data_IF_279244985058
#
_entry.id   IF_279244985058
#
_cell.length_a   1.000
_cell.length_b   1.000
_cell.length_c   1.000
_cell.angle_alpha   90.00
_cell.angle_beta   90.00
_cell.angle_gamma   90.00
#
_symmetry.space_group_name_H-M   'P 1'
#
loop_
_entity.id
_entity.type
_entity.pdbx_description
1 polymer ?
#
# COMPACT_ATOMS: atom_id res chain seq x y z
N UNK A 1 5.39 9.05 26.85
CA UNK A 1 5.34 8.90 25.72
C UNK A 1 5.94 10.42 24.74
N UNK A 2 6.57 10.52 23.66
CA UNK A 2 6.47 11.27 23.05
C UNK A 2 6.11 11.76 21.79
N UNK A 3 5.61 12.87 21.34
CA UNK A 3 5.16 13.26 19.77
C UNK A 3 6.55 12.84 18.66
N UNK A 4 5.68 11.92 17.95
CA UNK A 4 6.14 11.74 16.85
C UNK A 4 6.75 13.10 15.83
N UNK A 5 7.15 13.86 15.99
CA UNK A 5 7.55 14.92 14.37
C UNK A 5 8.17 14.28 13.48
N UNK A 6 7.67 14.48 12.06
CA UNK A 6 6.15 15.27 11.58
C UNK A 6 5.07 14.81 12.04
N UNK A 7 4.62 13.46 12.36
CA UNK A 7 3.51 12.49 12.64
C UNK A 7 2.71 12.94 14.05
N UNK A 8 1.80 13.23 14.39
CA UNK A 8 1.26 14.09 15.68
C UNK A 8 0.57 12.77 16.26
N UNK A 9 0.05 11.90 15.55
CA UNK A 9 -0.58 10.66 15.48
C UNK A 9 -0.04 9.81 15.80
N UNK A 10 1.58 9.37 15.88
CA UNK A 10 2.17 8.49 16.08
C UNK A 10 2.93 8.84 17.77
N UNK A 11 3.36 8.52 18.56
CA UNK A 11 3.96 8.62 19.94
C UNK A 11 4.74 7.26 20.20
N UNK A 12 5.89 7.61 20.80
CA UNK A 12 6.95 6.77 21.10
C UNK A 12 7.32 6.74 22.35
N UNK A 13 8.11 5.64 23.02
CA UNK A 13 9.02 5.94 24.13
C UNK A 13 10.49 6.18 23.76
N UNK A 14 10.83 7.09 24.49
CA UNK A 14 12.42 7.82 24.21
C UNK A 14 13.65 6.58 23.58
N UNK A 15 13.24 5.32 24.09
CA UNK A 15 13.81 4.25 23.68
C UNK A 15 13.31 3.13 22.56
N UNK A 16 12.55 4.04 21.78
CA UNK A 16 11.66 3.42 20.72
C UNK A 16 11.21 1.96 20.99
N UNK A 17 10.89 1.50 22.18
CA UNK A 17 10.62 -0.06 22.51
C UNK A 17 9.15 0.20 22.64
N UNK A 18 8.42 1.48 22.85
CA UNK A 18 6.98 0.72 22.45
C UNK A 18 6.69 2.33 21.39
N UNK A 19 6.01 2.14 20.68
CA UNK A 19 5.23 3.15 19.18
C UNK A 19 3.55 2.46 19.35
N UNK A 20 2.71 4.23 19.12
CA UNK A 20 1.46 3.79 19.59
C UNK A 20 0.78 4.78 18.23
N UNK A 21 0.32 4.25 17.50
CA UNK A 21 -0.30 4.90 16.36
C UNK A 21 -1.55 5.42 16.89
N UNK A 22 -2.21 6.38 16.24
CA UNK A 22 -3.91 7.02 17.03
C UNK A 22 -4.43 7.46 15.71
N UNK A 23 -5.59 6.54 15.67
CA UNK A 23 -6.23 7.05 14.51
C UNK A 23 -8.03 6.90 15.11
N UNK A 24 -8.19 8.78 14.91
CA UNK A 24 -9.38 9.06 15.96
C UNK A 24 -9.96 7.68 17.66
N UNK A 25 -10.38 6.63 17.44
CA UNK A 25 -10.81 6.09 18.49
C UNK A 25 -10.28 4.77 18.47
N UNK A 26 -9.26 4.58 17.18
CA UNK A 26 -8.77 2.98 16.72
C UNK A 26 -7.29 3.26 17.63
N UNK A 27 -6.38 2.72 18.14
CA UNK A 27 -5.32 2.64 18.27
C UNK A 27 -4.72 0.88 18.09
N UNK A 28 -3.57 1.80 17.36
CA UNK A 28 -2.59 0.43 17.15
C UNK A 28 -1.16 0.39 18.07
N UNK A 29 -0.93 -0.40 18.66
CA UNK A 29 0.45 -0.43 19.67
C UNK A 29 1.36 -1.50 19.11
N UNK A 30 2.90 -1.03 19.06
CA UNK A 30 4.03 -1.56 18.53
C UNK A 30 4.80 -1.98 20.06
N UNK A 31 5.09 -2.77 21.02
CA UNK A 31 5.54 -2.66 21.74
C UNK A 31 5.95 -3.95 22.47
N UNK A 32 6.72 -4.20 24.02
CA UNK A 32 6.40 -5.32 24.73
C UNK A 32 5.02 -5.54 25.52
N UNK A 33 4.54 -6.50 25.38
CA UNK A 33 3.14 -7.02 25.95
C UNK A 33 3.06 -6.14 27.52
N UNK A 34 4.09 -6.84 28.32
CA UNK A 34 4.32 -5.83 29.55
C UNK A 34 3.97 -4.64 30.01
N UNK A 35 4.92 -3.90 29.10
CA UNK A 35 4.84 -2.38 28.99
C UNK A 35 3.44 -2.26 28.54
N UNK A 36 2.57 -2.38 27.76
CA UNK A 36 1.42 -2.11 26.79
C UNK A 36 0.58 -2.59 27.95
N UNK A 37 0.29 -3.47 28.63
CA UNK A 37 -0.84 -3.66 29.38
C UNK A 37 -0.52 -2.89 30.33
N UNK A 38 0.50 -3.04 31.43
CA UNK A 38 0.61 -2.44 32.74
C UNK A 38 0.69 -0.51 32.83
N UNK A 39 1.21 0.07 31.95
CA UNK A 39 1.27 1.20 31.67
C UNK A 39 0.11 1.60 30.35
N UNK A 40 0.16 1.39 29.72
CA UNK A 40 -0.89 2.12 28.77
C UNK A 40 -2.66 1.37 28.88
N UNK A 41 -2.57 0.21 28.36
CA UNK A 41 -3.96 0.13 28.61
C UNK A 41 -4.41 0.29 30.18
N UNK A 42 -3.85 -0.44 31.17
CA UNK A 42 -4.20 -0.10 32.89
C UNK A 42 -4.56 1.81 32.63
N UNK A 43 -3.83 2.45 31.83
CA UNK A 43 -4.28 4.02 32.01
C UNK A 43 -5.19 4.91 31.40
N UNK A 44 -5.90 3.65 30.16
CA UNK A 44 -6.93 4.06 29.22
C UNK A 44 -8.13 3.66 30.49
N UNK A 45 -8.08 2.19 30.78
CA UNK A 45 -8.88 1.58 31.19
C UNK A 45 -9.63 2.57 32.48
N UNK A 46 -9.05 3.64 32.72
CA UNK A 46 -9.53 4.44 34.29
C UNK A 46 -10.14 5.59 33.66
N UNK A 47 -10.32 5.78 31.78
CA UNK A 47 -10.77 7.03 31.76
C UNK A 47 -11.85 6.42 30.59
N UNK A 48 -11.55 5.14 29.83
CA UNK A 48 -12.30 4.57 29.23
C UNK A 48 -12.67 3.42 28.56
N UNK A 49 -13.91 2.81 28.35
CA UNK A 49 -14.36 1.23 28.14
C UNK A 49 -13.79 1.02 26.68
N UNK A 50 -12.13 -0.03 26.75
CA UNK A 50 -11.73 -0.07 25.55
C UNK A 50 -11.94 -1.47 25.62
N UNK A 51 -11.82 -2.15 24.60
CA UNK A 51 -11.38 -3.40 23.71
C UNK A 51 -9.86 -3.88 23.52
N UNK A 52 -9.29 -5.45 23.58
CA UNK A 52 -7.86 -4.83 22.51
C UNK A 52 -7.84 -6.21 22.41
N UNK A 53 -6.86 -6.25 21.25
CA UNK A 53 -6.65 -7.37 20.49
C UNK A 53 -5.24 -7.51 20.42
N UNK A 54 -4.76 -8.56 20.16
CA UNK A 54 -3.50 -8.88 20.23
C UNK A 54 -3.14 -9.62 19.17
N UNK A 55 -1.50 -9.92 18.48
CA UNK A 55 -0.98 -10.53 17.46
C UNK A 55 0.34 -11.12 18.07
N UNK A 56 0.06 -12.09 18.50
CA UNK A 56 1.21 -12.72 19.21
C UNK A 56 1.88 -14.17 18.57
N UNK A 57 0.45 -14.59 18.46
CA UNK A 57 0.47 -16.54 18.04
C UNK A 57 0.34 -16.69 16.52
N UNK A 58 1.02 -17.71 15.84
CA UNK A 58 -0.07 -18.32 14.94
C UNK A 58 -1.52 -18.23 14.93
N UNK A 59 -2.03 -17.44 13.76
CA UNK A 59 -3.62 -17.61 13.63
C UNK A 59 -4.03 -16.61 14.55
N UNK A 60 -3.73 -15.35 15.40
CA UNK A 60 -4.32 -14.30 16.13
C UNK A 60 -4.32 -13.39 15.00
N UNK A 61 -5.58 -12.85 14.77
CA UNK A 61 -6.08 -11.76 14.23
C UNK A 61 -6.75 -10.59 14.86
N UNK A 62 -6.27 -9.21 13.96
CA UNK A 62 -6.52 -8.03 14.42
C UNK A 62 -7.07 -7.20 13.58
N UNK A 63 -8.29 -6.36 13.83
CA UNK A 63 -8.48 -5.71 12.91
C UNK A 63 -8.45 -3.84 13.20
N UNK A 64 -7.07 -3.05 12.47
CA UNK A 64 -7.17 -1.72 12.35
C UNK A 64 -7.81 -1.00 10.89
N UNK A 65 -7.93 0.06 11.08
CA UNK A 65 -8.47 0.75 9.92
C UNK A 65 -9.16 -0.43 8.50
N UNK A 66 -9.90 -1.03 9.05
CA UNK A 66 -10.78 -1.79 7.87
C UNK A 66 -10.26 -2.49 7.33
N UNK A 67 -8.41 -2.96 7.86
CA UNK A 67 -7.26 -4.45 7.34
C UNK A 67 -7.36 -5.28 8.57
N UNK A 68 -7.68 -6.16 7.79
CA UNK A 68 -7.56 -7.71 8.42
C UNK A 68 -5.77 -7.96 8.67
N UNK A 69 -5.19 -7.73 9.90
CA UNK A 69 -3.56 -8.49 10.29
C UNK A 69 -4.02 -9.88 10.85
N UNK A 70 -3.22 -10.74 10.39
CA UNK A 70 -3.31 -12.01 10.62
C UNK A 70 -1.86 -12.60 10.85
N UNK A 71 -1.68 -12.73 12.11
CA UNK A 71 -0.25 -13.82 12.40
C UNK A 71 -0.09 -15.16 11.27
N UNK A 72 0.91 -15.31 10.48
CA UNK A 72 1.09 -16.75 9.73
C UNK A 72 1.95 -17.63 10.65
N UNK A 73 2.21 -19.08 10.64
CA UNK A 73 3.02 -19.60 10.95
C UNK A 73 4.02 -19.33 11.05
N UNK A 74 4.48 -18.73 9.95
CA UNK A 74 6.43 -18.53 9.79
C UNK A 74 6.70 -17.23 10.24
N UNK A 75 5.64 -16.71 10.99
CA UNK A 75 6.37 -15.87 11.75
C UNK A 75 5.68 -14.35 10.59
N UNK A 76 5.39 -14.47 9.69
CA UNK A 76 4.68 -13.46 8.94
C UNK A 76 3.25 -12.62 9.50
N UNK A 77 3.50 -11.44 9.39
CA UNK A 77 2.50 -10.80 9.35
C UNK A 77 1.36 -10.34 8.08
N UNK A 78 0.36 -10.97 7.75
CA UNK A 78 0.11 -10.98 6.38
C UNK A 78 -1.36 -9.88 6.68
N UNK A 79 -1.41 -8.27 5.82
CA UNK A 79 -2.29 -7.50 5.88
C UNK A 79 -2.98 -7.46 4.86
N UNK A 80 -4.45 -7.72 4.81
CA UNK A 80 -5.41 -7.78 3.66
C UNK A 80 -6.59 -6.93 4.03
N UNK A 81 -6.89 -6.50 3.07
CA UNK A 81 -8.27 -5.56 2.65
C UNK A 81 -9.73 -6.70 2.91
N UNK A 82 -10.85 -5.88 3.28
CA UNK A 82 -11.90 -6.48 3.69
C UNK A 82 -12.71 -6.85 2.02
N UNK A 83 -12.31 -8.41 2.17
CA UNK A 83 -13.17 -9.01 0.94
C UNK A 83 -14.95 -8.03 0.44
N UNK A 84 -15.41 -7.64 1.00
CA UNK A 84 -16.46 -6.81 1.06
C UNK A 84 -16.69 -5.73 -0.24
N UNK A 85 -15.54 -5.43 -0.22
CA UNK A 85 -14.91 -3.93 -1.34
C UNK A 85 -14.99 -4.67 -2.48
N UNK A 86 -14.53 -6.17 -2.66
CA UNK A 86 -14.20 -6.71 -4.19
C UNK A 86 -16.03 -6.96 -4.29
N UNK A 87 -17.05 -7.89 -3.44
CA UNK A 87 -17.85 -7.98 -3.66
C UNK A 87 -18.61 -6.53 -4.20
N UNK A 88 -18.71 -5.72 -3.48
CA UNK A 88 -19.35 -4.84 -4.06
C UNK A 88 -18.87 -4.30 -5.34
N UNK A 89 -17.65 -3.89 -5.84
CA UNK A 89 -17.40 -3.98 -6.90
C UNK A 89 -18.01 -4.37 -8.20
N UNK A 90 -18.23 -6.21 -7.60
CA UNK A 90 -18.90 -7.67 -8.55
C UNK A 90 -19.83 -6.76 -8.61
N UNK A 91 -20.84 -6.80 -7.45
CA UNK A 91 -22.22 -6.21 -7.64
C UNK A 91 -22.61 -4.80 -8.08
N UNK A 92 -21.73 -3.47 -8.43
CA UNK A 92 -22.36 -2.45 -9.12
C UNK A 92 -21.97 -2.96 -10.60
N UNK A 93 -20.87 -4.38 -10.95
CA UNK A 93 -20.31 -4.07 -12.29
C UNK A 93 -21.41 -5.70 -12.60
N UNK A 94 -22.15 -5.99 -12.25
CA UNK A 94 -23.13 -7.16 -12.47
C UNK A 94 -21.97 -8.16 -12.68
N UNK A 95 -20.95 -8.61 -11.95
CA UNK A 95 -20.16 -9.46 -11.91
C UNK A 95 -20.40 -10.89 -11.75
N UNK A 96 -20.28 -12.04 -11.49
CA UNK A 96 -20.40 -13.44 -10.99
C UNK A 96 -19.06 -13.48 -10.23
N UNK A 97 -18.36 -13.32 -8.98
CA UNK A 97 -17.24 -13.52 -8.39
C UNK A 97 -16.96 -15.24 -8.47
N UNK A 98 -18.00 -15.72 -8.57
CA UNK A 98 -17.53 -17.28 -9.18
C UNK A 98 -17.03 -17.70 -10.42
N UNK A 99 -17.51 -17.09 -11.61
CA UNK A 99 -17.30 -17.22 -12.50
C UNK A 99 -15.79 -16.71 -13.56
N UNK A 100 -14.92 -15.75 -12.74
CA UNK A 100 -13.91 -14.66 -13.12
C UNK A 100 -12.58 -15.79 -13.12
N UNK A 101 -11.88 -15.79 -13.77
CA UNK A 101 -10.27 -16.51 -14.07
C UNK A 101 -9.94 -15.75 -15.14
N UNK A 102 -9.61 -14.21 -14.52
CA UNK A 102 -8.19 -13.62 -14.90
C UNK A 102 -7.07 -13.80 -14.32
N UNK A 103 -5.83 -13.89 -14.79
CA UNK A 103 -4.29 -14.27 -14.52
C UNK A 103 -3.78 -12.68 -14.28
N UNK A 104 -3.96 -11.84 -14.79
CA UNK A 104 -3.37 -10.85 -14.70
C UNK A 104 -4.28 -9.45 -14.73
N UNK A 105 -3.75 -8.25 -13.66
CA UNK A 105 -4.68 -7.26 -13.68
C UNK A 105 -4.93 -6.44 -14.44
N UNK A 106 -4.41 -6.28 -15.76
CA UNK A 106 -3.77 -4.90 -16.94
C UNK A 106 -4.51 -6.19 -17.94
N UNK A 107 -5.41 -4.93 -18.73
CA UNK A 107 -5.76 -5.63 -20.30
C UNK A 107 -4.75 -4.69 -21.52
N UNK A 108 -4.87 -5.85 -22.49
CA UNK A 108 -4.26 -5.29 -23.62
C UNK A 108 -4.54 -4.20 -24.30
N UNK A 109 -5.74 -3.97 -24.24
CA UNK A 109 -6.16 -2.68 -24.62
C UNK A 109 -6.02 -1.11 -24.05
N UNK A 110 -5.29 -1.35 -23.01
CA UNK A 110 -5.04 -0.06 -21.96
C UNK A 110 -3.86 0.45 -22.96
N UNK A 111 -2.59 -0.02 -23.50
CA UNK A 111 -1.83 0.97 -24.18
C UNK A 111 -2.30 0.72 -26.04
N UNK A 112 -3.48 1.32 -26.17
CA UNK A 112 -4.06 1.32 -27.70
C UNK A 112 -5.03 2.73 -27.55
N UNK A 113 -5.26 3.17 -28.68
CA UNK A 113 -5.96 4.91 -28.54
C UNK A 113 -7.04 4.44 -28.16
N UNK A 114 -7.85 5.19 -27.40
CA UNK A 114 -9.05 4.99 -27.38
C UNK A 114 -9.93 5.56 -27.89
N UNK A 115 -10.79 5.02 -29.21
CA UNK A 115 -11.96 5.75 -30.68
C UNK A 115 -13.14 5.10 -30.25
N UNK A 116 -13.32 4.40 -28.72
CA UNK A 116 -14.60 3.87 -28.23
C UNK A 116 -15.36 4.85 -27.66
N UNK A 117 -16.90 4.52 -28.09
CA UNK A 117 -18.07 5.69 -27.42
C UNK A 117 -17.49 6.22 -26.22
N UNK A 118 -18.04 7.11 -25.81
CA UNK A 118 -18.37 7.55 -24.76
C UNK A 118 -19.39 6.94 -23.63
N UNK A 119 -19.06 6.30 -22.51
CA UNK A 119 -20.34 5.89 -21.73
C UNK A 119 -21.74 7.07 -21.61
N UNK A 120 -22.91 6.22 -21.19
CA UNK A 120 -23.65 7.34 -20.74
C UNK A 120 -24.07 7.65 -19.53
N UNK A 121 -24.66 8.83 -19.09
CA UNK A 121 -24.26 9.59 -17.64
C UNK A 121 -24.45 8.35 -16.63
N UNK A 122 -25.24 7.03 -16.60
CA UNK A 122 -25.95 6.09 -15.07
C UNK A 122 -24.59 5.57 -15.09
N UNK A 123 -23.59 4.87 -16.05
CA UNK A 123 -22.27 4.00 -16.74
C UNK A 123 -21.18 4.77 -16.38
N UNK A 124 -20.93 6.13 -16.13
CA UNK A 124 -20.16 7.39 -16.26
C UNK A 124 -20.25 7.20 -14.47
N UNK A 125 -21.26 7.47 -13.87
CA UNK A 125 -21.75 7.34 -12.23
C UNK A 125 -20.77 6.19 -11.86
N UNK A 126 -21.20 5.02 -12.03
CA UNK A 126 -21.03 3.80 -11.83
C UNK A 126 -19.36 3.26 -11.91
N UNK A 127 -18.90 3.91 -13.17
CA UNK A 127 -17.63 3.77 -13.84
C UNK A 127 -16.94 4.65 -12.32
N UNK A 128 -16.75 5.70 -12.08
CA UNK A 128 -16.19 7.27 -11.23
C UNK A 128 -16.36 6.16 -9.98
N UNK A 129 -17.80 5.67 -9.31
CA UNK A 129 -18.02 4.98 -8.00
C UNK A 129 -16.77 3.46 -7.69
N UNK A 130 -16.48 2.93 -8.73
CA UNK A 130 -16.11 1.72 -8.89
C UNK A 130 -14.39 2.03 -8.72
N UNK A 131 -14.45 3.22 -9.54
CA UNK A 131 -12.91 3.76 -9.70
C UNK A 131 -12.59 4.46 -8.43
N UNK A 132 -13.02 5.27 -7.49
CA UNK A 132 -12.94 5.69 -6.23
C UNK A 132 -12.96 4.59 -5.12
N UNK A 133 -13.86 3.16 -5.37
CA UNK A 133 -13.01 2.14 -4.58
C UNK A 133 -12.10 1.41 -4.66
N UNK A 134 -11.47 1.21 -5.45
CA UNK A 134 -10.47 1.02 -6.39
C UNK A 134 -8.85 1.76 -5.60
N UNK A 135 -8.85 3.36 -5.97
CA UNK A 135 -7.98 4.29 -5.69
C UNK A 135 -7.63 3.91 -3.83
N UNK A 136 -8.91 3.48 -3.32
CA UNK A 136 -8.68 3.23 -1.51
C UNK A 136 -7.90 1.71 -1.61
N UNK A 137 -8.15 1.05 -2.18
CA UNK A 137 -7.65 -0.70 -2.22
C UNK A 137 -6.47 -0.63 -3.41
N UNK A 138 -6.09 0.11 -3.53
CA UNK A 138 -4.80 -0.34 -4.22
C UNK A 138 -3.41 0.76 -3.49
N UNK A 139 -3.68 1.15 -2.54
CA UNK A 139 -2.78 0.96 -1.22
C UNK A 139 -2.39 -0.06 -0.93
N UNK A 140 -3.30 -0.88 -0.77
CA UNK A 140 -2.93 -2.42 0.00
C UNK A 140 -2.32 -3.60 -1.13
N UNK A 141 -2.83 -3.12 -2.21
CA UNK A 141 -2.99 -4.16 -3.98
C UNK A 141 -1.64 -3.44 -4.48
N UNK A 142 -0.28 -3.51 -4.26
CA UNK A 142 0.08 -2.87 -5.28
C UNK A 142 0.47 -3.48 -6.20
N UNK A 143 -0.38 -4.42 -6.86
CA UNK A 143 0.13 -5.58 -8.26
C UNK A 143 -1.26 -4.48 -8.62
N UNK A 144 -1.99 -3.86 -8.79
CA UNK A 144 -3.26 -3.54 -9.17
C UNK A 144 -3.11 -1.79 -9.59
N UNK A 145 -1.79 -1.37 -8.75
CA UNK A 145 -1.70 0.19 -8.87
C UNK A 145 -1.99 0.91 -9.98
N UNK A 146 -0.93 0.17 -11.23
CA UNK A 146 -0.84 1.00 -12.42
C UNK A 146 -2.60 0.63 -13.29
N UNK A 147 -3.04 -0.28 -13.11
CA UNK A 147 -4.57 -0.62 -13.69
C UNK A 147 -5.37 0.50 -13.16
N UNK A 148 -5.33 1.07 -11.68
CA UNK A 148 -6.30 1.16 -11.03
C UNK A 148 -5.42 3.02 -11.38
N UNK A 149 -4.34 3.60 -11.57
CA UNK A 149 -4.35 4.96 -12.09
C UNK A 149 -4.70 4.97 -13.45
N UNK A 150 -4.72 4.39 -14.40
CA UNK A 150 -4.94 4.18 -15.93
C UNK A 150 -6.87 4.60 -15.85
N UNK A 151 -7.16 3.99 -14.87
CA UNK A 151 -8.84 4.18 -14.83
C UNK A 151 -9.17 5.56 -14.25
N UNK A 152 -7.84 6.00 -13.32
CA UNK A 152 -7.99 7.24 -12.88
C UNK A 152 -8.06 8.29 -13.55
N UNK A 153 -7.24 7.84 -14.85
CA UNK A 153 -6.91 9.22 -15.67
C UNK A 153 -8.20 8.94 -17.10
N UNK A 154 -8.82 8.10 -17.07
CA UNK A 154 -10.29 7.87 -17.97
C UNK A 154 -11.58 8.56 -17.08
N UNK A 155 -11.34 9.02 -15.91
CA UNK A 155 -12.70 9.22 -14.90
C UNK A 155 -13.14 9.98 -15.70
N UNK A 156 -12.69 11.47 -15.87
CA UNK A 156 -13.07 12.44 -16.35
C UNK A 156 -14.27 12.70 -17.87
N UNK A 157 -13.25 11.35 -18.65
CA UNK A 157 -14.12 11.03 -20.01
C UNK A 157 -14.36 10.12 -19.87
N UNK A 158 -14.89 9.04 -19.16
CA UNK A 158 -14.97 7.40 -19.30
C UNK A 158 -15.74 7.03 -20.37
N UNK A 159 -14.73 5.61 -21.26
CA UNK A 159 -15.59 5.00 -22.43
C UNK A 159 -15.74 3.83 -22.44
N UNK A 160 -16.40 3.28 -23.24
CA UNK A 160 -16.62 1.63 -23.32
C UNK A 160 -15.15 1.12 -23.19
N UNK A 161 -14.13 1.16 -24.15
CA UNK A 161 -12.96 0.77 -23.70
C UNK A 161 -12.43 0.90 -22.44
N UNK A 162 -12.57 2.13 -21.59
CA UNK A 162 -12.56 2.26 -19.77
C UNK A 162 -13.08 1.00 -19.02
N UNK A 163 -14.19 1.11 -19.58
CA UNK A 163 -14.94 0.05 -18.51
C UNK A 163 -14.89 -1.07 -19.25
N UNK A 164 -14.01 -2.04 -20.01
CA UNK A 164 -14.15 -3.12 -20.41
C UNK A 164 -12.60 -3.64 -19.33
N UNK A 165 -11.71 -2.26 -18.97
CA UNK A 165 -10.44 -2.44 -18.20
C UNK A 165 -10.81 -2.37 -16.76
N UNK A 166 -12.33 -1.85 -16.59
CA UNK A 166 -12.72 -1.97 -15.43
C UNK A 166 -12.99 -3.50 -14.88
N UNK A 167 -13.80 -3.48 -15.42
CA UNK A 167 -14.55 -5.42 -15.50
C UNK A 167 -13.31 -6.25 -15.56
N UNK A 168 -12.35 -6.02 -16.44
CA UNK A 168 -10.88 -7.22 -16.18
C UNK A 168 -10.74 -6.70 -14.93
N UNK A 169 -10.44 -5.59 -14.33
CA UNK A 169 -9.32 -5.60 -12.91
C UNK A 169 -10.15 -6.35 -12.03
N UNK A 170 -11.46 -5.76 -11.89
CA UNK A 170 -12.48 -6.34 -10.86
C UNK A 170 -12.84 -7.34 -10.98
N UNK A 171 -13.10 -8.06 -11.75
CA UNK A 171 -12.83 -9.84 -11.93
C UNK A 171 -11.06 -10.52 -11.77
N UNK A 172 -10.26 -10.03 -12.04
CA UNK A 172 -9.34 -10.21 -11.19
C UNK A 172 -9.26 -10.26 -9.72
N UNK A 173 -9.18 -9.10 -9.47
CA UNK A 173 -9.09 -8.88 -7.75
C UNK A 173 -10.43 -10.48 -7.53
N UNK A 174 -11.61 -10.51 -7.93
CA UNK A 174 -12.55 -11.28 -7.73
C UNK A 174 -12.03 -12.81 -7.83
N UNK A 175 -11.09 -13.13 -8.45
CA UNK A 175 -10.26 -14.39 -8.43
C UNK A 175 -8.94 -14.33 -7.66
N UNK A 176 -8.28 -13.03 -7.53
CA UNK A 176 -6.76 -13.64 -6.38
C UNK A 176 -7.18 -12.57 -4.82
N UNK A 177 -8.69 -13.23 -4.52
CA UNK A 177 -9.00 -12.70 -3.27
C UNK A 177 -7.60 -12.76 -2.14
N UNK A 178 -6.93 -14.24 -2.12
CA UNK A 178 -5.75 -14.31 -1.11
C UNK A 178 -4.71 -13.64 -1.27
N UNK A 179 -4.59 -12.73 -2.39
CA UNK A 179 -3.40 -12.04 -2.42
C UNK A 179 -3.52 -10.45 -1.64
N UNK A 180 -2.34 -10.53 -0.81
CA UNK A 180 -2.44 -9.41 0.35
C UNK A 180 -0.64 -9.36 0.43
N UNK A 181 -0.35 -7.94 0.98
CA UNK A 181 0.82 -7.30 1.76
C UNK A 181 1.57 -8.56 2.69
N UNK A 182 2.55 -9.13 2.72
CA UNK A 182 3.28 -9.58 3.73
C UNK A 182 3.81 -9.00 4.32
N UNK A 183 4.55 -9.14 5.57
CA UNK A 183 5.59 -8.64 6.13
C UNK A 183 6.31 -9.58 7.24
N UNK A 184 7.35 -9.87 6.67
CA UNK A 184 8.66 -10.63 8.04
C UNK A 184 9.24 -9.87 7.94
N UNK A 185 10.39 -10.08 8.95
CA UNK A 185 11.45 -9.45 9.39
C UNK A 185 12.55 -10.66 9.07
N UNK A 186 13.11 -10.41 7.41
CA UNK A 186 13.84 -11.34 7.55
C UNK A 186 15.07 -11.25 7.92
N UNK A 187 15.80 -10.45 8.21
CA UNK A 187 17.07 -9.55 8.55
C UNK A 187 17.39 -8.26 7.87
N UNK A 188 18.08 -7.32 8.79
CA UNK A 188 18.43 -5.92 8.41
C UNK A 188 19.38 -5.95 7.00
N UNK A 189 19.73 -7.35 6.49
CA UNK A 189 20.79 -7.13 5.63
C UNK A 189 20.14 -7.89 4.61
N UNK A 190 18.94 -8.27 4.42
CA UNK A 190 18.66 -8.85 3.34
C UNK A 190 17.77 -8.04 2.37
N UNK A 191 17.87 -7.83 1.14
CA UNK A 191 17.59 -6.89 0.21
C UNK A 191 17.01 -7.29 -0.63
N UNK A 192 16.07 -7.22 -1.89
CA UNK A 192 15.01 -8.31 -3.04
C UNK A 192 16.36 -8.55 -3.71
N UNK A 193 17.26 -8.71 -4.27
CA UNK A 193 17.75 -9.64 -4.95
C UNK A 193 19.11 -10.17 -4.21
N UNK A 194 20.18 -9.54 -3.17
CA UNK A 194 20.96 -9.29 -2.54
C UNK A 194 21.07 -9.52 -1.05
N UNK A 195 22.37 -9.88 -0.45
CA UNK A 195 22.29 -9.92 0.92
C UNK A 195 23.83 -9.18 1.10
N UNK A 196 23.27 -8.19 2.05
CA UNK A 196 24.52 -7.18 2.17
C UNK A 196 25.03 -7.35 3.46
N UNK A 197 26.57 -7.79 3.14
CA UNK A 197 27.08 -8.26 4.38
C UNK A 197 28.06 -7.28 5.23
N UNK A 198 28.13 -6.68 4.51
CA UNK A 198 28.82 -5.00 5.85
C UNK A 198 28.21 -3.73 5.82
N UNK A 199 27.14 -4.49 6.80
CA UNK A 199 26.14 -3.38 7.67
C UNK A 199 26.61 -3.49 9.33
N UNK A 200 27.13 -1.61 9.44
CA UNK A 200 26.90 -1.41 10.92
C UNK A 200 25.56 -1.92 11.67
N UNK A 201 25.90 -2.46 13.21
CA UNK A 201 25.02 -2.54 14.57
C UNK A 201 23.52 -1.10 14.30
N UNK A 202 22.41 -1.95 14.04
CA UNK A 202 21.36 -0.88 13.58
C UNK A 202 21.34 -0.64 12.32
N UNK A 203 21.99 -0.70 10.99
CA UNK A 203 21.80 -0.47 9.52
C UNK A 203 20.58 -1.39 9.48
N UNK A 204 19.84 -0.80 8.10
CA UNK A 204 18.81 -1.89 8.06
C UNK A 204 19.42 -1.57 5.93
N UNK A 205 18.76 -2.54 5.14
CA UNK A 205 19.39 -2.38 4.06
C UNK A 205 17.30 -1.61 3.44
N UNK A 206 17.68 -0.53 2.44
CA UNK A 206 16.78 -0.11 2.11
C UNK A 206 16.99 0.25 0.48
N UNK A 207 16.20 0.16 -0.38
CA UNK A 207 16.59 -0.14 -1.65
C UNK A 207 15.66 0.09 -2.22
N UNK A 208 15.43 1.62 -3.47
CA UNK A 208 15.02 2.06 -4.35
C UNK A 208 15.01 1.83 -5.39
N UNK A 209 13.84 1.23 -5.92
CA UNK A 209 13.85 0.71 -7.89
C UNK A 209 12.95 1.83 -8.11
N UNK A 210 13.76 2.69 -8.88
CA UNK A 210 13.12 3.99 -9.90
C UNK A 210 12.98 3.63 -11.38
N UNK A 211 11.45 3.61 -12.01
CA UNK A 211 11.49 3.41 -13.63
C UNK A 211 10.62 4.93 -14.27
N UNK A 212 10.81 5.36 -15.47
CA UNK A 212 9.83 6.47 -15.84
C UNK A 212 10.23 5.99 -17.29
N UNK A 213 8.89 5.89 -18.12
CA UNK A 213 8.81 5.35 -19.16
C UNK A 213 8.97 6.82 -20.16
N UNK A 214 8.74 7.08 -21.29
CA UNK A 214 8.91 8.09 -22.50
C UNK A 214 7.64 8.13 -23.53
N UNK A 215 7.22 9.13 -22.75
CA UNK A 215 5.86 9.26 -23.75
C UNK A 215 4.80 8.18 -23.99
N UNK A 216 4.52 7.49 -23.05
CA UNK A 216 3.87 6.13 -22.82
C UNK A 216 2.24 6.39 -23.00
N UNK A 217 2.07 7.42 -22.68
CA UNK A 217 0.25 8.05 -22.98
C UNK A 217 0.44 8.48 -24.61
N UNK A 218 -0.24 7.87 -25.06
CA UNK A 218 -0.33 8.50 -26.71
C UNK A 218 -1.05 8.92 -26.61
N UNK A 219 -2.35 9.85 -26.24
CA UNK A 219 -2.77 10.54 -26.34
C UNK A 219 -2.30 11.84 -26.00
N UNK A 220 -1.69 12.52 -24.74
CA UNK A 220 -1.25 13.59 -24.13
C UNK A 220 0.23 13.17 -24.25
N UNK A 221 0.97 12.72 -24.83
CA UNK A 221 2.40 12.21 -24.81
C UNK A 221 3.30 12.24 -23.51
N UNK A 222 2.62 12.42 -22.40
CA UNK A 222 2.76 12.28 -21.04
C UNK A 222 3.72 10.86 -20.56
N UNK A 223 4.91 11.10 -19.88
CA UNK A 223 5.75 10.24 -19.36
C UNK A 223 4.97 9.50 -17.97
N UNK A 224 4.94 8.59 -17.51
CA UNK A 224 4.73 7.78 -16.01
C UNK A 224 5.79 7.55 -15.41
N UNK A 225 6.09 7.61 -14.17
CA UNK A 225 7.23 7.68 -13.51
C UNK A 225 6.93 6.92 -12.24
N UNK A 226 7.57 5.45 -12.05
CA UNK A 226 7.33 4.82 -10.50
C UNK A 226 8.74 4.73 -9.92
N UNK A 227 8.14 4.78 -8.77
CA UNK A 227 9.40 4.00 -7.23
C UNK A 227 8.56 3.06 -6.72
N UNK A 228 9.45 2.24 -6.46
CA UNK A 228 9.71 0.68 -5.60
C UNK A 228 10.40 0.95 -4.63
N UNK A 229 10.08 0.89 -3.05
CA UNK A 229 10.63 1.05 -2.15
C UNK A 229 10.34 -0.10 -1.12
N UNK A 230 11.72 -0.86 -0.58
CA UNK A 230 11.58 -2.26 -0.17
C UNK A 230 12.72 -2.03 1.50
N UNK A 231 12.66 -2.84 2.23
CA UNK A 231 13.03 -2.25 3.65
C UNK A 231 13.50 -3.77 4.04
N UNK A 232 14.76 -4.28 4.09
CA UNK A 232 15.25 -5.60 4.22
C UNK A 232 14.03 -6.71 3.49
N UNK A 233 14.17 -6.36 2.24
CA UNK A 233 13.42 -7.16 1.25
C UNK A 233 11.74 -7.45 1.75
N UNK A 234 11.40 -6.39 2.15
CA UNK A 234 9.94 -6.45 2.25
C UNK A 234 9.38 -4.91 1.28
N UNK A 235 8.38 -5.26 0.86
CA UNK A 235 7.90 -3.78 0.03
C UNK A 235 7.07 -3.03 1.14
N UNK A 236 7.70 -1.87 1.14
CA UNK A 236 7.08 -0.80 1.88
C UNK A 236 6.13 0.25 1.23
N UNK A 237 6.61 0.72 0.05
CA UNK A 237 6.14 1.64 -0.87
C UNK A 237 6.12 1.30 -2.33
N UNK A 238 4.90 1.31 -2.98
CA UNK A 238 4.72 1.82 -4.31
C UNK A 238 3.64 2.94 -4.83
N UNK A 239 4.49 3.79 -4.72
CA UNK A 239 3.60 4.76 -4.96
C UNK A 239 3.80 4.72 -6.93
N UNK A 240 2.41 5.07 -7.56
CA UNK A 240 2.01 4.91 -8.93
C UNK A 240 2.07 6.49 -8.91
N UNK A 241 3.36 7.08 -8.78
CA UNK A 241 3.06 8.65 -8.86
C UNK A 241 3.13 9.33 -10.15
N UNK A 242 2.46 10.60 -10.00
CA UNK A 242 1.92 11.51 -11.08
C UNK A 242 3.41 12.33 -10.85
N UNK A 243 3.60 12.95 -12.48
CA UNK A 243 4.65 13.63 -12.66
C UNK A 243 5.01 14.82 -11.61
N UNK A 244 4.53 15.05 -10.34
CA UNK A 244 5.34 15.93 -9.56
C UNK A 244 6.32 15.32 -8.57
N UNK A 245 6.19 13.93 -8.39
CA UNK A 245 6.72 13.47 -7.19
C UNK A 245 8.26 13.01 -8.09
N UNK A 246 7.97 12.63 -9.28
CA UNK A 246 9.44 12.14 -9.43
C UNK A 246 10.46 13.60 -9.67
N UNK A 247 9.87 14.62 -10.26
CA UNK A 247 10.50 16.06 -10.42
C UNK A 247 11.33 15.77 -8.79
N UNK A 248 10.73 16.12 -8.16
CA UNK A 248 11.12 15.81 -6.51
C UNK A 248 11.84 14.90 -5.89
N UNK A 249 11.59 13.40 -6.80
CA UNK A 249 12.95 12.12 -6.56
C UNK A 249 13.86 12.41 -6.93
N UNK A 250 13.46 12.94 -8.32
CA UNK A 250 14.82 13.51 -9.49
C UNK A 250 15.85 14.47 -8.78
N UNK A 251 15.47 15.47 -8.39
CA UNK A 251 15.80 17.04 -7.72
C UNK A 251 16.60 16.23 -6.39
N UNK A 252 15.98 15.23 -5.59
CA UNK A 252 16.32 14.91 -4.13
C UNK A 252 17.94 13.64 -4.91
N UNK A 253 17.35 13.04 -6.05
CA UNK A 253 18.73 12.78 -6.44
C UNK A 253 19.76 12.77 -6.53
N UNK A 254 20.08 14.44 -7.24
CA UNK A 254 21.07 15.07 -6.96
C UNK A 254 21.55 15.82 -5.74
N UNK A 255 20.58 16.02 -4.86
CA UNK A 255 21.05 16.05 -3.37
C UNK A 255 21.08 15.31 -2.53
N UNK A 256 21.01 14.32 -2.35
CA UNK A 256 20.88 12.69 -1.64
C UNK A 256 22.56 12.58 -1.61
N UNK A 257 23.56 12.92 -2.61
CA UNK A 257 24.61 12.95 -2.20
C UNK A 257 25.74 13.77 -1.19
N UNK A 258 24.25 14.50 -0.76
CA UNK A 258 24.81 15.42 0.07
C UNK A 258 24.59 15.87 1.97
N UNK A 259 23.55 15.07 2.13
CA UNK A 259 22.93 15.49 3.52
C UNK A 259 22.02 14.22 4.04
N UNK A 260 22.07 12.94 4.48
CA UNK A 260 21.11 12.24 5.56
C UNK A 260 21.80 12.98 6.57
N UNK A 261 20.73 13.61 7.62
CA UNK A 261 21.21 13.81 8.97
C UNK A 261 20.44 12.68 9.54
N UNK A 262 21.12 12.18 10.56
CA UNK A 262 20.58 10.94 10.96
C UNK A 262 19.49 10.99 12.24
N UNK A 263 18.20 10.80 12.07
CA UNK A 263 17.25 10.87 12.37
C UNK A 263 16.74 9.16 12.55
N UNK A 264 17.16 8.82 12.60
CA UNK A 264 17.47 7.32 12.92
C UNK A 264 18.54 6.26 12.62
N UNK A 265 18.97 4.83 13.47
CA UNK A 265 19.71 4.07 12.92
C UNK A 265 19.91 4.04 11.50
N UNK A 266 21.52 4.06 11.50
CA UNK A 266 21.72 4.78 10.06
C UNK A 266 21.56 3.76 9.26
N UNK A 267 20.72 4.38 7.97
CA UNK A 267 20.51 3.35 6.78
C UNK A 267 21.45 3.63 5.27
N UNK A 268 21.79 2.30 5.18
CA UNK A 268 22.61 2.51 3.64
C UNK A 268 21.37 2.72 2.23
N UNK A 269 21.37 3.49 1.80
CA UNK A 269 20.57 3.75 0.28
C UNK A 269 21.93 3.19 -0.50
N UNK A 270 21.05 2.05 -1.21
CA UNK A 270 21.44 1.23 -2.31
C UNK A 270 20.48 1.66 -3.84
N UNK A 271 21.16 2.45 -4.61
CA UNK A 271 20.73 2.87 -5.74
C UNK A 271 20.65 1.72 -6.62
#
# INVERSE_FOLDING_TARGET
MEVHEPYPCILKTPDNSCIVLIHVDDILVVGKRKFVMERLVKCLEKTYTISTQFLEKPGDELSFLKRTMTMQNDGRLTIQVHHKHVQHLCELLELNPKLQNKKTPGHADMDQVDETKDLTQAQATAFRTCVGVLLYLACDMPHCQHVVRYLATCSSRPSEKSMVVLRHLVAYLASHQELCVSLKWPGRNVGVYHTYDNLEPGECVLEVFTDSDWASDRGSRRSISCATIFMGGYLLFLPAALKSWCHFLQQKQRSMHAQVEPLMPSFRVAL
#
